data_IF_962891013420
#
_entry.id   IF_962891013420
#
_cell.length_a   1.000
_cell.length_b   1.000
_cell.length_c   1.000
_cell.angle_alpha   90.00
_cell.angle_beta   90.00
_cell.angle_gamma   90.00
#
_symmetry.space_group_name_H-M   'P 1'
#
loop_
_entity.id
_entity.type
_entity.pdbx_description
1 polymer ?
#
# COMPACT_ATOMS: atom_id res chain seq x y z
N UNK A 1 -12.30 10.81 -3.21
CA UNK A 1 -13.39 10.29 -4.70
C UNK A 1 -13.08 11.30 -5.92
N UNK A 2 -12.99 13.12 -4.95
CA UNK A 2 -12.35 13.79 -6.64
C UNK A 2 -11.29 13.16 -7.44
N UNK A 3 -10.21 12.27 -6.78
CA UNK A 3 -9.08 11.42 -8.27
C UNK A 3 -9.88 10.85 -8.37
N UNK A 4 -10.60 10.38 -7.97
CA UNK A 4 -11.23 8.96 -9.14
C UNK A 4 -12.16 9.08 -9.86
N UNK A 5 -13.04 10.53 -10.10
CA UNK A 5 -14.26 10.80 -10.52
C UNK A 5 -14.37 10.67 -12.06
N UNK A 6 -13.04 10.81 -12.17
CA UNK A 6 -12.92 10.73 -13.88
C UNK A 6 -12.53 9.63 -14.26
N UNK A 7 -11.81 8.38 -13.39
CA UNK A 7 -11.45 7.43 -13.99
C UNK A 7 -12.32 6.15 -14.69
N UNK A 8 -12.03 6.16 -15.88
CA UNK A 8 -13.17 5.04 -16.89
C UNK A 8 -12.85 3.51 -16.45
N UNK A 9 -11.68 3.32 -16.02
CA UNK A 9 -11.29 2.28 -15.90
C UNK A 9 -11.50 1.27 -14.46
N UNK A 10 -11.86 0.42 -14.62
CA UNK A 10 -12.38 -0.21 -13.09
C UNK A 10 -11.33 -1.36 -12.69
N UNK A 11 -10.49 -0.85 -12.98
CA UNK A 11 -9.00 -1.21 -12.44
C UNK A 11 -8.11 -0.18 -11.64
N UNK A 12 -8.12 -0.34 -10.47
CA UNK A 12 -7.05 1.04 -10.33
C UNK A 12 -5.63 0.47 -9.47
N UNK A 13 -4.62 0.76 -9.60
CA UNK A 13 -3.83 0.49 -8.54
C UNK A 13 -3.19 1.50 -7.62
N UNK A 14 -4.07 1.96 -6.43
CA UNK A 14 -3.50 2.53 -5.89
C UNK A 14 -2.30 2.50 -4.81
N UNK A 15 -0.87 3.15 -5.23
CA UNK A 15 0.39 2.99 -4.83
C UNK A 15 1.03 3.99 -4.64
N UNK A 16 2.29 4.73 -3.90
CA UNK A 16 2.82 6.09 -3.46
C UNK A 16 4.41 6.12 -4.09
N UNK A 17 4.44 4.99 -4.98
CA UNK A 17 5.64 5.78 -5.71
C UNK A 17 7.12 5.66 -5.35
N UNK A 18 7.12 5.16 -4.09
CA UNK A 18 8.53 4.74 -3.39
C UNK A 18 9.06 3.68 -3.79
N UNK A 19 10.82 4.15 -4.01
CA UNK A 19 11.74 2.58 -4.46
C UNK A 19 11.05 1.39 -4.35
N UNK A 20 11.27 -0.08 -5.08
CA UNK A 20 11.20 -1.27 -4.67
C UNK A 20 9.07 -1.50 -4.64
N UNK A 21 8.64 -2.19 -3.76
CA UNK A 21 7.24 -2.47 -4.09
C UNK A 21 6.57 -1.69 -4.62
N UNK A 22 6.39 -0.25 -4.18
CA UNK A 22 5.62 0.32 -4.57
C UNK A 22 5.87 0.29 -6.79
N UNK A 23 6.74 0.55 -6.97
CA UNK A 23 7.24 1.13 -8.47
C UNK A 23 6.77 -0.08 -9.03
N UNK A 24 7.10 -1.64 -8.09
CA UNK A 24 6.88 -3.22 -8.93
C UNK A 24 5.88 -3.02 -9.05
N UNK A 25 4.84 -2.94 -8.08
CA UNK A 25 3.34 -3.17 -8.54
C UNK A 25 2.70 -1.85 -9.26
N UNK A 26 3.37 -0.84 -9.76
CA UNK A 26 2.89 0.20 -10.52
C UNK A 26 3.17 -0.25 -11.45
N UNK A 27 4.52 -0.80 -12.14
CA UNK A 27 5.03 -1.25 -13.34
C UNK A 27 4.18 -2.59 -13.96
N UNK A 28 3.15 -3.56 -13.03
CA UNK A 28 3.25 -4.75 -13.63
C UNK A 28 1.38 -4.46 -14.01
N UNK A 29 0.86 -3.43 -12.83
CA UNK A 29 -0.58 -3.36 -12.97
C UNK A 29 -0.62 -2.29 -14.53
N UNK A 30 0.02 -1.43 -14.86
CA UNK A 30 0.22 -0.74 -16.04
C UNK A 30 0.52 -1.82 -17.15
N UNK A 31 1.13 -3.11 -16.95
CA UNK A 31 1.65 -3.44 -18.37
C UNK A 31 0.31 -4.57 -18.86
N UNK A 32 -0.56 -4.74 -17.37
CA UNK A 32 -1.72 -5.76 -17.98
C UNK A 32 -3.24 -4.48 -17.93
N UNK A 33 -3.31 -3.07 -18.27
CA UNK A 33 -3.93 -2.24 -18.38
C UNK A 33 -4.36 -1.93 -17.12
N UNK A 34 -4.13 -2.02 -16.11
CA UNK A 34 -4.91 -0.90 -14.81
C UNK A 34 -4.52 0.07 -15.24
N UNK A 35 -5.44 1.10 -14.39
CA UNK A 35 -4.59 2.55 -14.03
C UNK A 35 -3.90 2.52 -13.56
N UNK A 36 -3.01 3.38 -12.68
CA UNK A 36 -1.99 3.68 -11.68
C UNK A 36 -2.07 4.66 -11.49
N UNK A 37 -2.28 5.06 -9.58
CA UNK A 37 -2.03 6.49 -9.11
C UNK A 37 -0.93 5.80 -8.42
N UNK A 38 0.17 6.78 -8.33
CA UNK A 38 1.06 6.97 -7.34
C UNK A 38 0.72 7.91 -6.42
N UNK A 39 0.50 7.81 -5.02
CA UNK A 39 0.22 9.04 -4.09
C UNK A 39 1.24 9.77 -3.77
N UNK A 40 1.71 10.79 -3.71
CA UNK A 40 3.12 11.76 -3.54
C UNK A 40 3.21 12.93 -2.90
N UNK A 41 3.87 13.73 -2.79
CA UNK A 41 3.95 15.23 -2.10
C UNK A 41 5.11 16.17 -2.87
N UNK A 42 5.35 17.36 -2.78
CA UNK A 42 6.10 18.23 -3.52
C UNK A 42 7.58 17.77 -2.44
N UNK A 43 8.70 17.17 -3.01
CA UNK A 43 9.72 16.86 -2.53
C UNK A 43 10.21 15.02 -2.31
N UNK A 44 8.70 14.44 -2.36
CA UNK A 44 8.80 13.14 -2.25
C UNK A 44 10.08 12.41 -3.58
N UNK A 45 11.14 11.57 -3.30
CA UNK A 45 11.55 11.00 -4.69
C UNK A 45 10.93 10.23 -5.21
N UNK A 46 10.87 9.90 -6.43
CA UNK A 46 10.07 8.79 -7.19
C UNK A 46 10.20 8.70 -8.28
N UNK A 47 10.91 7.37 -9.01
CA UNK A 47 10.96 7.11 -10.87
C UNK A 47 9.58 6.42 -10.95
N UNK A 48 8.67 6.92 -10.84
CA UNK A 48 6.99 6.64 -11.53
C UNK A 48 7.13 7.58 -12.47
N UNK A 49 6.31 7.09 -13.54
CA UNK A 49 5.74 8.00 -14.60
C UNK A 49 4.62 9.40 -14.58
N UNK A 50 5.20 10.20 -14.35
CA UNK A 50 4.73 11.85 -14.18
C UNK A 50 3.41 11.73 -14.73
N UNK A 51 2.71 11.57 -14.87
CA UNK A 51 1.43 11.35 -15.47
C UNK A 51 0.79 10.04 -14.29
N UNK A 52 1.52 9.31 -13.56
CA UNK A 52 0.84 8.54 -12.92
C UNK A 52 1.23 9.25 -11.37
N UNK A 53 1.47 10.24 -11.15
CA UNK A 53 1.84 10.61 -9.99
C UNK A 53 0.99 11.56 -9.48
N UNK A 54 0.25 11.58 -8.04
CA UNK A 54 -0.51 13.14 -7.58
C UNK A 54 0.01 13.13 -6.82
N UNK A 55 0.64 14.54 -6.52
CA UNK A 55 1.44 15.41 -5.67
C UNK A 55 0.38 15.98 -4.86
N UNK A 56 -0.01 15.67 -3.42
CA UNK A 56 -1.00 16.36 -2.60
C UNK A 56 0.14 17.43 -1.72
N UNK A 57 -0.85 18.29 -1.38
CA UNK A 57 -0.35 19.80 -0.76
C UNK A 57 -0.38 18.98 0.89
N UNK A 58 -0.05 19.95 1.62
CA UNK A 58 0.49 19.93 3.10
C UNK A 58 -1.33 19.89 3.38
N UNK A 59 -1.81 20.53 2.88
CA UNK A 59 -3.31 20.51 3.84
C UNK A 59 -4.25 19.39 3.32
N UNK A 60 -3.53 18.98 1.57
CA UNK A 60 -4.47 17.48 1.35
C UNK A 60 -4.19 16.39 2.25
N UNK A 61 -2.66 16.16 2.45
CA UNK A 61 -2.09 15.02 3.33
C UNK A 61 -2.26 15.75 4.94
N UNK A 62 -3.36 16.63 5.47
CA UNK A 62 -3.82 16.82 6.84
C UNK A 62 -5.03 16.01 7.17
N UNK A 63 -5.92 16.12 5.81
CA UNK A 63 -6.92 14.99 5.91
C UNK A 63 -6.68 13.30 6.82
N UNK A 64 -5.55 13.08 6.52
CA UNK A 64 -4.93 11.92 6.94
C UNK A 64 -4.82 11.61 8.67
N UNK A 65 -4.70 13.10 8.99
CA UNK A 65 -4.30 13.08 10.56
C UNK A 65 -5.14 12.24 11.67
N UNK A 66 -6.78 12.10 11.97
CA UNK A 66 -7.69 11.12 12.79
C UNK A 66 -6.91 9.61 12.33
N UNK A 67 -6.91 9.54 10.79
CA UNK A 67 -6.49 7.97 10.39
C UNK A 67 -5.30 7.69 11.11
N UNK A 68 -4.22 8.57 10.80
CA UNK A 68 -3.15 7.88 11.79
C UNK A 68 -2.91 8.49 13.36
N UNK A 69 -3.68 9.20 13.70
CA UNK A 69 -3.62 8.95 15.26
C UNK A 69 -4.33 7.71 15.43
N UNK A 70 -5.14 6.81 14.90
CA UNK A 70 -5.74 5.98 15.51
C UNK A 70 -4.80 4.65 15.32
N UNK A 71 -4.35 4.60 14.35
CA UNK A 71 -2.90 3.74 13.99
C UNK A 71 -2.22 3.84 14.59
N UNK A 72 -1.90 5.17 15.15
CA UNK A 72 -1.00 5.29 16.12
C UNK A 72 -1.14 3.98 17.34
N UNK A 73 -2.17 4.84 17.84
CA UNK A 73 -2.80 4.47 19.51
C UNK A 73 -3.04 2.59 19.00
N UNK A 74 -3.33 1.75 18.14
CA UNK A 74 -3.43 0.10 17.77
C UNK A 74 -2.46 -0.14 17.67
N UNK A 75 -0.76 0.30 17.11
CA UNK A 75 0.56 0.34 17.31
C UNK A 75 1.22 0.30 18.25
N UNK A 76 0.63 1.02 19.28
CA UNK A 76 1.17 1.75 20.24
C UNK A 76 2.72 2.30 20.18
N UNK A 77 2.48 3.45 19.36
CA UNK A 77 3.14 4.21 18.96
C UNK A 77 2.62 5.95 18.68
N UNK A 78 3.92 6.54 18.79
CA UNK A 78 3.60 8.18 18.33
C UNK A 78 3.63 8.48 16.73
N UNK A 79 2.57 9.62 16.48
CA UNK A 79 2.80 9.87 15.27
C UNK A 79 4.07 10.75 15.37
N UNK A 80 5.36 10.20 14.35
CA UNK A 80 6.36 10.64 14.23
C UNK A 80 6.18 12.34 13.91
N UNK A 81 7.29 13.04 14.28
CA UNK A 81 7.40 14.55 14.59
C UNK A 81 8.49 14.89 12.56
N UNK A 82 9.41 13.99 12.40
CA UNK A 82 10.21 14.76 11.02
C UNK A 82 9.33 14.70 10.50
N UNK A 83 9.36 15.44 9.57
CA UNK A 83 8.32 16.57 8.35
C UNK A 83 7.93 15.25 7.38
N UNK A 84 9.31 14.70 6.94
CA UNK A 84 9.56 14.13 5.88
C UNK A 84 8.68 12.33 6.16
N UNK A 85 9.53 11.80 7.34
CA UNK A 85 8.36 10.74 7.66
C UNK A 85 6.80 10.86 7.85
N UNK A 86 7.01 11.90 8.19
CA UNK A 86 4.77 12.26 8.43
C UNK A 86 4.30 12.66 7.23
N UNK A 87 5.02 13.56 6.77
CA UNK A 87 4.52 13.26 4.92
C UNK A 87 3.90 12.18 4.71
N UNK A 88 5.42 10.77 4.72
CA UNK A 88 5.00 10.06 3.87
C UNK A 88 4.11 8.52 4.92
N UNK A 89 3.87 9.01 5.95
CA UNK A 89 2.59 8.02 6.49
C UNK A 89 1.34 9.19 6.18
N UNK A 90 1.03 10.55 6.36
CA UNK A 90 -0.12 10.73 5.35
C UNK A 90 -0.14 10.52 3.74
N UNK A 91 0.95 10.44 3.50
CA UNK A 91 0.64 9.42 1.99
C UNK A 91 -0.37 8.52 1.66
N UNK A 92 0.71 7.33 2.49
CA UNK A 92 -0.23 6.06 2.89
C UNK A 92 -1.63 6.01 3.05
N UNK A 93 -2.49 7.17 3.64
CA UNK A 93 -3.55 6.95 3.66
C UNK A 93 -4.19 6.51 2.28
N UNK A 94 -3.74 7.86 1.43
CA UNK A 94 -4.26 7.79 0.55
C UNK A 94 -4.20 6.52 -0.94
N UNK A 95 -3.37 5.60 -0.11
CA UNK A 95 -3.24 4.41 -0.72
C UNK A 95 -3.94 3.29 -0.61
N UNK A 96 -5.09 3.68 0.58
CA UNK A 96 -5.71 2.89 1.20
C UNK A 96 -7.05 2.80 1.88
N UNK A 97 -7.55 4.50 1.17
CA UNK A 97 -8.49 5.13 1.96
C UNK A 97 -9.80 4.66 1.28
N UNK A 98 -9.50 4.30 -0.27
CA UNK A 98 -10.38 4.06 -1.34
C UNK A 98 -10.30 3.13 -1.28
N UNK A 99 -9.73 1.78 -1.27
CA UNK A 99 -9.22 0.53 -1.61
C UNK A 99 -9.83 -0.59 -1.21
N UNK A 100 -10.05 -1.19 -1.98
CA UNK A 100 -11.23 -2.34 -1.45
C UNK A 100 -10.38 -3.89 -1.92
N UNK A 101 -9.38 -3.88 -2.01
CA UNK A 101 -8.52 -4.67 -1.44
C UNK A 101 -6.89 -4.13 -0.98
N UNK A 102 -5.80 -4.54 -0.38
CA UNK A 102 -4.45 -4.17 0.05
C UNK A 102 -3.74 -5.46 -0.05
N UNK A 103 -2.69 -5.23 -0.75
CA UNK A 103 -1.31 -6.11 -1.41
C UNK A 103 -0.13 -5.44 -0.92
N UNK A 104 0.66 -6.35 0.41
CA UNK A 104 1.52 -5.12 0.56
C UNK A 104 3.10 -6.47 0.18
N UNK A 105 3.48 -6.47 -0.03
CA UNK A 105 5.30 -7.23 0.18
C UNK A 105 5.86 -6.33 1.13
N UNK A 106 6.68 -7.26 2.26
CA UNK A 106 7.18 -6.47 3.09
C UNK A 106 8.17 -7.38 4.34
N UNK A 107 8.98 -7.33 5.11
CA UNK A 107 9.29 -8.11 6.34
C UNK A 107 8.89 -8.16 7.13
N UNK A 108 8.02 -9.64 7.53
CA UNK A 108 6.87 -9.36 8.70
C UNK A 108 7.63 -10.67 9.67
N UNK A 109 7.87 -9.96 10.81
CA UNK A 109 8.44 -11.30 11.88
C UNK A 109 7.66 -11.85 13.04
N UNK A 110 6.59 -12.51 12.00
CA UNK A 110 5.34 -13.43 13.28
C UNK A 110 4.43 -12.64 12.84
N UNK A 111 3.77 -12.70 14.08
CA UNK A 111 2.34 -12.04 14.94
C UNK A 111 3.38 -10.38 15.11
N UNK A 112 4.37 -10.49 15.20
CA UNK A 112 5.11 -8.50 15.26
C UNK A 112 4.76 -7.87 13.88
N UNK A 113 3.76 -7.64 13.50
CA UNK A 113 3.58 -6.60 12.07
C UNK A 113 5.06 -5.80 11.67
N UNK A 114 5.23 -5.66 10.53
CA UNK A 114 6.40 -5.40 9.94
C UNK A 114 7.16 -3.98 10.11
N UNK A 115 8.36 -3.53 10.10
CA UNK A 115 8.95 -2.20 10.24
C UNK A 115 8.82 -1.22 9.34
N UNK A 116 8.41 -0.61 9.88
CA UNK A 116 8.27 0.78 8.69
C UNK A 116 7.06 1.31 8.07
N UNK A 117 7.02 2.33 7.22
CA UNK A 117 5.67 3.24 6.72
C UNK A 117 4.60 2.04 6.30
N UNK A 118 4.70 0.47 6.01
CA UNK A 118 3.25 -0.74 5.40
C UNK A 118 2.78 -0.84 6.88
N UNK A 119 3.52 -0.97 7.73
CA UNK A 119 2.55 -1.60 8.84
C UNK A 119 1.44 -0.38 9.33
N UNK A 120 1.58 0.88 9.34
CA UNK A 120 0.77 2.18 9.31
C UNK A 120 -0.45 1.88 8.12
N UNK A 121 0.15 1.90 7.27
CA UNK A 121 -0.73 1.62 6.09
C UNK A 121 -1.88 0.62 6.09
N UNK A 122 -1.58 -0.27 6.47
CA UNK A 122 -1.84 -1.89 6.71
C UNK A 122 -2.80 -1.73 7.70
N UNK A 123 -2.71 -0.79 8.88
CA UNK A 123 -3.40 -0.86 9.94
C UNK A 123 -4.23 0.37 9.69
N UNK A 124 -4.18 1.59 8.77
CA UNK A 124 -4.95 2.48 8.60
C UNK A 124 -6.49 1.22 7.65
N UNK A 125 -5.89 0.58 6.71
CA UNK A 125 -6.62 -0.18 5.72
C UNK A 125 -7.50 -0.64 6.65
N UNK A 126 -7.50 -1.69 7.55
CA UNK A 126 -8.22 -2.38 8.52
C UNK A 126 -8.70 -1.61 9.52
N UNK A 127 -8.65 -0.21 9.85
CA UNK A 127 -9.45 0.95 10.79
C UNK A 127 -10.14 1.54 10.02
N UNK A 128 -10.14 1.83 8.44
CA UNK A 128 -11.18 2.68 7.67
C UNK A 128 -12.05 1.52 7.01
N UNK A 129 -11.29 -0.19 6.62
CA UNK A 129 -12.45 -1.15 6.13
C UNK A 129 -13.30 -2.21 7.11
N UNK A 130 -13.85 -1.75 8.58
CA UNK A 130 -13.88 -2.86 9.23
C UNK A 130 -14.28 -3.67 8.65
N UNK A 131 -14.26 -5.44 9.08
CA UNK A 131 -14.75 -6.46 8.71
C UNK A 131 -14.41 -6.85 7.04
N UNK A 132 -13.35 -5.85 6.65
CA UNK A 132 -12.82 -6.06 5.27
C UNK A 132 -11.28 -6.84 5.86
N UNK A 133 -10.84 -8.20 5.18
CA UNK A 133 -10.30 -9.12 4.92
C UNK A 133 -9.40 -9.37 3.87
N UNK A 134 -9.74 -8.40 2.73
CA UNK A 134 -9.17 -8.67 1.56
C UNK A 134 -7.39 -7.77 2.11
N UNK A 135 -6.89 -8.01 2.95
CA UNK A 135 -5.40 -7.56 3.20
C UNK A 135 -4.58 -8.50 3.27
N UNK A 136 -3.64 -8.63 2.12
CA UNK A 136 -3.25 -9.58 1.84
C UNK A 136 -1.36 -8.97 1.56
N UNK A 137 -0.36 -9.90 2.58
CA UNK A 137 0.89 -9.44 2.99
C UNK A 137 1.68 -10.65 2.68
N UNK A 138 2.61 -10.64 1.61
CA UNK A 138 3.63 -11.28 1.13
C UNK A 138 4.90 -10.86 2.01
N UNK A 139 5.22 -12.28 3.26
CA UNK A 139 6.72 -12.25 3.59
C UNK A 139 7.81 -12.46 2.97
N UNK A 140 8.58 -11.19 2.53
CA UNK A 140 9.88 -11.46 2.14
C UNK A 140 10.74 -12.44 2.81
N UNK A 141 10.82 -12.54 4.10
CA UNK A 141 11.51 -13.50 4.92
C UNK A 141 11.36 -14.97 4.89
N UNK A 142 9.77 -15.34 4.96
CA UNK A 142 9.84 -16.74 5.06
C UNK A 142 8.94 -17.04 2.95
N UNK A 143 8.89 -16.36 2.42
CA UNK A 143 8.32 -16.33 0.97
C UNK A 143 6.91 -16.61 1.00
N UNK A 144 6.16 -16.35 2.09
CA UNK A 144 4.66 -17.06 2.07
C UNK A 144 3.51 -15.51 1.77
N UNK A 145 2.40 -15.68 1.47
CA UNK A 145 1.27 -15.20 1.77
C UNK A 145 0.89 -15.44 2.66
N UNK A 146 -0.01 -14.02 3.42
CA UNK A 146 -0.60 -14.19 4.74
C UNK A 146 -1.91 -13.14 4.13
N UNK A 147 -2.77 -13.77 4.88
CA UNK A 147 -3.98 -12.85 5.00
C UNK A 147 -4.26 -12.61 6.17
N UNK A 148 -4.89 -11.20 6.58
CA UNK A 148 -5.75 -10.59 7.67
C UNK A 148 -7.02 -10.73 7.99
N UNK A 149 -7.53 -11.74 9.23
CA UNK A 149 -8.77 -12.26 9.25
C UNK A 149 -9.74 -11.66 10.45
N UNK A 150 -8.90 -10.39 10.78
CA UNK A 150 -9.30 -9.50 11.57
C UNK A 150 -9.06 -9.15 12.70
N UNK A 151 -8.45 -10.61 13.68
CA UNK A 151 -7.12 -10.60 15.11
C UNK A 151 -6.15 -11.31 14.18
N UNK A 152 -6.20 -11.96 13.35
CA UNK A 152 -4.32 -12.81 13.00
C UNK A 152 -4.15 -13.25 11.89
N UNK A 153 -3.41 -13.43 11.76
CA UNK A 153 -2.77 -13.91 10.29
C UNK A 153 -2.67 -15.50 9.31
N UNK A 154 -3.65 -15.50 8.62
CA UNK A 154 -2.96 -16.69 7.97
C UNK A 154 -2.34 -17.04 7.07
N UNK A 155 -1.30 -17.97 6.63
CA UNK A 155 -0.85 -18.22 5.42
C UNK A 155 -1.60 -19.08 4.73
N UNK A 156 -1.50 -18.30 3.49
CA UNK A 156 -2.35 -18.89 2.11
C UNK A 156 -1.18 -19.23 1.41
N UNK A 157 -1.94 -19.89 0.14
CA UNK A 157 -0.89 -20.16 -1.24
C UNK A 157 -0.73 -19.01 -2.10
N UNK A 158 -1.68 -18.34 -2.07
CA UNK A 158 -2.07 -17.02 -2.64
C UNK A 158 -2.72 -16.35 -2.58
N UNK A 159 -3.03 -14.87 -2.76
CA UNK A 159 -4.16 -14.01 -2.57
C UNK A 159 -4.90 -13.81 -3.63
N UNK A 160 -6.39 -13.55 -4.35
CA UNK A 160 -7.01 -13.42 -5.13
C UNK A 160 -6.26 -12.25 -6.18
N UNK A 161 -6.51 -12.51 -7.02
CA UNK A 161 -5.30 -11.77 -8.27
C UNK A 161 -6.05 -10.12 -8.03
N UNK A 162 -5.26 -8.96 -7.82
CA UNK A 162 -6.31 -7.75 -7.60
C UNK A 162 -7.15 -7.34 -8.72
N UNK A 163 -7.99 -6.93 -8.57
CA UNK A 163 -8.92 -5.83 -9.52
C UNK A 163 -9.77 -4.57 -8.72
N UNK A 164 -10.50 -4.55 -9.29
CA UNK A 164 -11.22 -3.08 -8.56
C UNK A 164 -10.17 -2.04 -7.81
N UNK A 165 -10.73 -1.31 -7.25
CA UNK A 165 -9.99 0.17 -6.79
C UNK A 165 -9.06 -0.98 -5.41
N UNK A 166 -7.37 -1.51 -5.68
CA UNK A 166 -6.95 -1.79 -4.78
C UNK A 166 -5.73 -0.96 -4.62
N UNK A 167 -5.05 -1.26 -3.13
CA UNK A 167 -3.40 -0.77 -3.02
C UNK A 167 -2.35 -1.81 -3.17
N UNK A 168 -1.83 -1.42 -3.71
CA UNK A 168 -0.48 -2.14 -3.77
C UNK A 168 0.62 -1.44 -3.42
N UNK A 169 1.30 -1.91 -2.47
CA UNK A 169 1.93 -1.00 -1.63
C UNK A 169 3.00 -2.19 -1.14
N UNK A 170 4.39 -1.51 -0.16
CA UNK A 170 5.50 -2.15 0.51
C UNK A 170 7.03 -1.68 0.82
N UNK A 171 7.78 -2.85 1.07
CA UNK A 171 9.20 -2.96 1.21
C UNK A 171 9.86 -2.13 0.12
N UNK A 172 10.73 -0.67 0.81
CA UNK A 172 11.75 -0.14 -0.62
C UNK A 172 12.84 -1.17 -0.73
N UNK A 173 13.13 -2.25 0.36
CA UNK A 173 14.27 -3.40 0.09
C UNK A 173 13.32 -4.43 -0.45
N UNK A 174 13.01 -4.17 -1.71
CA UNK A 174 12.44 -5.13 -2.70
C UNK A 174 13.38 -6.22 -2.49
N UNK A 175 13.05 -7.94 -2.29
CA UNK A 175 14.15 -8.64 -2.78
C UNK A 175 13.54 -9.31 -3.90
N UNK A 176 13.95 -10.35 -4.52
CA UNK A 176 13.80 -11.31 -5.68
C UNK A 176 12.45 -11.79 -5.47
N UNK A 177 12.49 -12.43 -4.57
CA UNK A 177 10.83 -13.24 -4.12
C UNK A 177 9.97 -12.56 -3.58
N UNK A 178 10.09 -11.44 -3.21
CA UNK A 178 9.04 -9.82 -3.32
C UNK A 178 8.74 -9.77 -4.32
N UNK A 179 9.07 -9.62 -5.01
CA UNK A 179 8.83 -8.93 -6.91
C UNK A 179 8.63 -10.44 -7.40
N UNK A 180 9.17 -11.24 -7.44
CA UNK A 180 8.51 -12.51 -8.33
C UNK A 180 7.28 -12.91 -7.72
N UNK A 181 6.95 -12.83 -6.64
CA UNK A 181 5.43 -12.90 -5.74
C UNK A 181 4.34 -11.88 -6.41
N UNK A 182 4.86 -10.42 -6.34
CA UNK A 182 4.33 -9.20 -7.39
C UNK A 182 3.82 -9.61 -8.98
N UNK A 183 4.79 -10.43 -9.62
CA UNK A 183 5.14 -10.56 -10.83
C UNK A 183 4.25 -11.87 -11.68
N UNK A 184 4.42 -13.04 -10.40
CA UNK A 184 3.22 -14.28 -10.67
C UNK A 184 1.98 -13.70 -10.18
N UNK A 185 1.59 -13.11 -9.06
CA UNK A 185 0.31 -12.82 -8.87
C UNK A 185 -0.36 -11.62 -9.68
N UNK A 186 0.24 -10.81 -10.81
CA UNK A 186 -0.25 -10.06 -11.67
C UNK A 186 -0.07 -10.94 -12.94
N UNK A 187 0.16 -11.71 -13.20
CA UNK A 187 0.75 -12.07 -14.26
C UNK A 187 1.81 -11.67 -15.44
N UNK A 188 2.59 -11.51 -14.92
CA UNK A 188 3.53 -10.55 -15.80
C UNK A 188 4.83 -11.43 -15.41
N UNK A 189 5.42 -11.52 -16.83
CA UNK A 189 6.56 -12.88 -17.31
C UNK A 189 7.75 -11.54 -16.60
#
# INVERSE_FOLDING_TARGET
MEYLQNITNPNICLSGGADGADIEWGNCADSIGHEVIHWSFPSHPSVAPEDQLIRLTDDQLAQSDEALKNAAKTLDKSVPKRPKVSRLLRRNYFQVAWSEACYAVTYFEGEKQAPGGTVWATTMFTQLHPGNRNLYVFDQLRGVWLQWMGDSWIEIESPPRPCGIWAGIGARALQPNGRDAIRKLMGVD
#
